data_IF_946459730552
#
_entry.id   IF_946459730552
#
_cell.length_a   1.000
_cell.length_b   1.000
_cell.length_c   1.000
_cell.angle_alpha   90.00
_cell.angle_beta   90.00
_cell.angle_gamma   90.00
#
_symmetry.space_group_name_H-M   'P 1'
#
loop_
_entity.id
_entity.type
_entity.pdbx_description
1 polymer ?
#
# COMPACT_ATOMS: atom_id res chain seq x y z
N UNK A 1 -5.99 6.82 -19.47
CA UNK A 1 -5.90 7.62 -20.60
C UNK A 1 -4.75 8.62 -20.71
N UNK A 2 -4.05 8.83 -19.08
CA UNK A 2 -2.41 9.33 -18.77
C UNK A 2 -1.54 8.09 -19.08
N UNK A 3 -2.25 6.92 -18.89
CA UNK A 3 -1.32 5.55 -18.98
C UNK A 3 -0.96 6.24 -21.01
N UNK A 4 -1.86 6.47 -21.48
CA UNK A 4 -1.08 6.40 -22.76
C UNK A 4 -0.27 7.50 -23.50
N UNK A 5 -0.02 8.50 -22.63
CA UNK A 5 0.32 10.33 -22.76
C UNK A 5 2.02 9.43 -22.28
N UNK A 6 2.27 8.82 -21.40
CA UNK A 6 3.25 8.46 -20.88
C UNK A 6 4.43 7.25 -21.60
N UNK A 7 5.74 7.54 -21.81
CA UNK A 7 6.70 6.52 -22.64
C UNK A 7 6.37 4.87 -22.25
N UNK A 8 5.60 4.37 -22.34
CA UNK A 8 5.20 2.85 -22.33
C UNK A 8 5.10 2.02 -23.10
N UNK A 9 4.79 0.65 -23.25
CA UNK A 9 4.67 -0.23 -24.11
C UNK A 9 3.15 -0.19 -24.80
N UNK A 10 2.27 0.86 -24.48
CA UNK A 10 1.22 0.97 -24.99
C UNK A 10 0.77 2.73 -25.79
N UNK A 11 2.27 3.20 -26.08
CA UNK A 11 2.35 4.53 -26.69
C UNK A 11 1.30 4.47 -27.89
N UNK A 12 1.05 6.13 -27.74
CA UNK A 12 0.53 6.29 -29.11
C UNK A 12 1.28 7.07 -30.16
N UNK A 13 1.70 6.41 -31.53
CA UNK A 13 2.53 6.42 -32.28
C UNK A 13 2.09 7.91 -32.71
N UNK A 14 0.85 8.33 -33.08
CA UNK A 14 0.83 9.53 -34.01
C UNK A 14 0.29 10.57 -32.87
N UNK A 15 1.66 12.05 -33.20
CA UNK A 15 1.30 13.13 -31.92
C UNK A 15 -0.27 13.96 -32.19
N UNK A 16 -0.73 13.80 -33.44
CA UNK A 16 -2.21 14.55 -33.03
C UNK A 16 -3.02 13.43 -32.30
N UNK A 17 -2.93 12.25 -32.24
CA UNK A 17 -4.04 11.33 -31.35
C UNK A 17 -3.52 11.31 -29.49
N UNK A 18 -2.17 12.13 -29.47
CA UNK A 18 -1.54 11.94 -28.17
C UNK A 18 -2.27 13.08 -27.72
N UNK A 19 -2.12 14.40 -28.61
CA UNK A 19 -2.60 15.73 -28.00
C UNK A 19 -4.26 15.42 -28.29
N UNK A 20 -4.91 14.95 -28.79
CA UNK A 20 -6.12 14.80 -28.70
C UNK A 20 -6.74 13.95 -27.01
N UNK A 21 -5.30 12.99 -26.85
CA UNK A 21 -5.85 12.19 -25.93
C UNK A 21 -5.35 12.87 -24.61
N UNK A 22 -4.35 13.95 -24.36
CA UNK A 22 -4.24 15.06 -23.94
C UNK A 22 -5.32 16.21 -23.03
N UNK A 23 -5.97 16.50 -24.14
CA UNK A 23 -7.34 17.11 -24.21
C UNK A 23 -8.16 16.58 -23.40
N UNK A 24 -8.47 15.28 -24.35
CA UNK A 24 -9.30 14.35 -22.99
C UNK A 24 -9.75 14.10 -21.53
N UNK A 25 -8.05 14.04 -21.74
CA UNK A 25 -7.34 13.82 -20.30
C UNK A 25 -7.81 15.36 -19.12
N UNK A 26 -7.09 16.05 -19.43
CA UNK A 26 -7.45 17.55 -19.02
C UNK A 26 -9.22 17.85 -18.68
N UNK A 27 -9.95 17.15 -19.44
CA UNK A 27 -11.58 17.47 -18.96
C UNK A 27 -12.24 16.95 -18.17
N UNK A 28 -11.25 15.23 -18.72
CA UNK A 28 -12.20 14.58 -17.38
C UNK A 28 -11.72 14.65 -15.89
N UNK A 29 -10.08 15.77 -16.10
CA UNK A 29 -9.82 15.81 -14.97
C UNK A 29 -10.06 17.41 -13.89
N UNK A 30 -11.00 18.16 -14.67
CA UNK A 30 -11.43 19.56 -14.78
C UNK A 30 -12.65 18.92 -13.21
N UNK A 31 -12.49 19.97 -12.33
CA UNK A 31 -14.10 19.63 -11.49
C UNK A 31 -15.40 19.74 -12.15
N UNK A 32 -14.98 20.47 -13.55
CA UNK A 32 -16.47 20.50 -14.19
C UNK A 32 -17.32 19.25 -14.85
N UNK A 33 -16.25 18.00 -14.42
CA UNK A 33 -16.20 16.38 -15.62
C UNK A 33 -17.41 15.68 -14.39
N UNK A 34 -17.32 16.06 -13.42
CA UNK A 34 -18.04 15.02 -12.10
C UNK A 34 -17.42 14.00 -11.77
N UNK A 35 -16.18 13.69 -12.36
CA UNK A 35 -15.35 12.53 -12.38
C UNK A 35 -14.40 12.51 -11.37
N UNK A 36 -15.02 12.85 -9.81
CA UNK A 36 -14.59 12.90 -8.65
C UNK A 36 -13.86 11.46 -8.23
N UNK A 37 -12.80 11.88 -7.73
CA UNK A 37 -12.39 10.67 -6.87
C UNK A 37 -13.00 10.20 -5.88
N UNK A 38 -12.55 8.92 -4.98
CA UNK A 38 -13.23 8.79 -3.63
C UNK A 38 -12.65 9.10 -2.65
N UNK A 39 -13.58 10.66 -2.32
CA UNK A 39 -12.89 11.44 -1.11
C UNK A 39 -13.24 10.65 0.05
N UNK A 40 -14.44 9.96 0.51
CA UNK A 40 -14.88 9.44 1.83
C UNK A 40 -15.39 8.56 1.68
N UNK A 41 -15.08 8.09 2.86
CA UNK A 41 -15.67 7.10 3.33
C UNK A 41 -17.04 6.79 3.82
N UNK A 42 -17.93 5.59 3.62
CA UNK A 42 -19.36 5.47 3.51
C UNK A 42 -19.42 5.59 5.44
N UNK A 43 -20.79 6.52 5.80
CA UNK A 43 -20.71 6.19 6.99
C UNK A 43 -20.38 4.93 8.15
N UNK A 44 -20.80 3.89 7.62
CA UNK A 44 -20.77 2.66 8.31
C UNK A 44 -19.09 2.12 7.99
N UNK A 45 -18.34 3.01 7.78
CA UNK A 45 -16.79 2.91 8.10
C UNK A 45 -16.88 3.49 9.68
N UNK A 46 -17.24 4.79 9.73
CA UNK A 46 -17.19 5.20 11.52
C UNK A 46 -18.09 4.20 12.05
N UNK A 47 -18.84 3.52 11.89
CA UNK A 47 -19.71 2.80 12.90
C UNK A 47 -18.99 1.58 12.83
N UNK A 48 -18.07 1.37 12.30
CA UNK A 48 -17.56 -0.35 12.71
C UNK A 48 -15.99 0.47 13.57
N UNK A 49 -15.49 1.13 12.96
CA UNK A 49 -14.80 1.90 13.79
C UNK A 49 -15.31 1.94 15.51
N UNK A 50 -16.32 2.64 15.68
CA UNK A 50 -16.80 2.87 16.75
C UNK A 50 -17.07 1.51 17.52
N UNK A 51 -18.22 0.46 16.64
CA UNK A 51 -17.95 -1.09 17.23
C UNK A 51 -16.57 -1.71 17.70
N UNK A 52 -15.72 -2.10 17.20
CA UNK A 52 -14.69 -2.57 17.26
C UNK A 52 -13.84 -1.77 18.44
N UNK A 53 -13.60 -0.23 18.27
CA UNK A 53 -13.19 0.35 19.48
C UNK A 53 -14.11 -0.11 21.33
N UNK A 54 -15.33 0.20 21.34
CA UNK A 54 -16.13 -0.12 22.26
C UNK A 54 -16.13 -1.32 22.84
N UNK A 55 -15.68 -2.27 21.70
CA UNK A 55 -15.89 -4.01 22.01
C UNK A 55 -17.13 -5.10 21.21
N UNK A 56 -17.68 -4.02 20.79
CA UNK A 56 -18.90 -4.44 20.49
C UNK A 56 -18.63 -5.32 19.44
N UNK A 57 -19.48 -6.53 18.91
CA UNK A 57 -19.61 -7.87 17.92
C UNK A 57 -20.02 -7.09 17.07
N UNK A 58 -19.15 -7.31 15.82
CA UNK A 58 -19.64 -6.91 14.54
C UNK A 58 -20.52 -8.67 14.15
N UNK A 59 -21.57 -8.57 12.92
CA UNK A 59 -22.52 -9.69 12.23
C UNK A 59 -22.22 -9.40 11.17
N UNK A 60 -21.97 -10.59 10.33
CA UNK A 60 -22.36 -10.46 8.99
C UNK A 60 -23.19 -9.39 8.36
N UNK A 61 -24.79 -10.11 9.32
CA UNK A 61 -25.61 -9.17 8.38
C UNK A 61 -25.47 -8.05 8.71
N UNK A 62 -24.58 -7.26 8.99
CA UNK A 62 -24.82 -5.86 9.75
C UNK A 62 -24.81 -4.79 8.26
N UNK A 63 -25.20 -3.91 8.19
CA UNK A 63 -25.16 -3.38 6.58
C UNK A 63 -24.18 -1.52 7.00
N UNK A 64 -23.58 -1.91 8.15
CA UNK A 64 -22.39 -0.58 8.06
C UNK A 64 -20.88 -1.47 7.98
N UNK A 65 -20.93 -2.67 8.49
CA UNK A 65 -20.06 -3.32 8.19
C UNK A 65 -19.86 -4.05 6.31
N UNK A 66 -20.96 -3.84 5.97
CA UNK A 66 -21.33 -4.38 4.30
C UNK A 66 -20.64 -3.08 3.74
N UNK A 67 -20.84 -1.76 4.04
CA UNK A 67 -20.65 -0.19 3.68
C UNK A 67 -19.32 0.10 3.88
N UNK A 68 -18.27 -0.47 4.86
CA UNK A 68 -17.22 0.01 5.42
C UNK A 68 -16.02 -1.22 4.36
N UNK A 69 -16.55 -1.85 4.16
CA UNK A 69 -16.14 -3.22 3.35
C UNK A 69 -16.12 -2.71 1.71
N UNK A 70 -17.13 -2.49 0.92
CA UNK A 70 -17.50 -1.79 0.01
C UNK A 70 -16.39 0.12 -0.23
N UNK A 71 -16.63 0.59 0.77
CA UNK A 71 -15.85 1.67 0.71
C UNK A 71 -14.31 1.69 0.71
N UNK A 72 -13.80 0.16 1.67
CA UNK A 72 -12.43 0.07 1.44
C UNK A 72 -12.24 -0.22 -0.08
N UNK A 73 -12.98 -1.13 -0.72
CA UNK A 73 -12.22 -1.87 -1.63
C UNK A 73 -12.71 -0.48 -3.27
N UNK A 74 -13.35 0.27 -2.92
CA UNK A 74 -13.75 1.71 -3.96
C UNK A 74 -12.48 2.30 -3.73
N UNK A 75 -11.92 2.77 -2.45
CA UNK A 75 -10.78 3.49 -1.92
C UNK A 75 -9.28 2.50 -3.25
N UNK A 76 -9.76 1.45 -2.60
CA UNK A 76 -8.48 0.23 -3.34
C UNK A 76 -8.43 0.94 -4.77
N UNK A 77 -9.30 0.50 -5.43
CA UNK A 77 -9.49 0.94 -7.05
C UNK A 77 -9.07 2.25 -7.31
N UNK A 78 -9.45 3.40 -6.54
CA UNK A 78 -9.33 4.72 -7.14
C UNK A 78 -7.48 5.18 -6.56
N UNK A 79 -7.34 4.54 -5.36
CA UNK A 79 -5.69 4.22 -5.52
C UNK A 79 -5.22 3.72 -5.94
N UNK A 80 -5.17 2.83 -6.94
CA UNK A 80 -5.05 2.10 -7.93
C UNK A 80 -4.76 2.65 -9.42
N UNK A 81 -5.87 3.73 -9.60
CA UNK A 81 -5.86 4.24 -10.82
C UNK A 81 -5.09 6.38 -10.93
N UNK A 82 -5.21 6.28 -9.44
CA UNK A 82 -4.05 7.35 -9.03
C UNK A 82 -2.44 7.08 -9.07
N UNK A 83 -2.21 5.97 -8.83
CA UNK A 83 -0.63 5.79 -9.03
C UNK A 83 -0.16 5.29 -10.31
N UNK A 84 -1.20 4.91 -10.89
CA UNK A 84 -1.20 4.45 -12.39
C UNK A 84 -1.18 5.98 -13.26
N UNK A 85 -1.63 6.89 -13.12
CA UNK A 85 -1.69 8.23 -13.67
C UNK A 85 0.16 8.94 -13.06
N UNK A 86 -0.03 8.75 -11.47
CA UNK A 86 1.29 9.63 -11.44
C UNK A 86 2.33 8.30 -11.88
N UNK A 87 2.40 7.38 -11.77
CA UNK A 87 3.82 6.28 -12.07
C UNK A 87 3.74 6.22 -13.97
N UNK A 88 2.83 6.72 -14.71
CA UNK A 88 3.28 5.62 -15.71
C UNK A 88 2.62 4.85 -16.46
N UNK A 89 2.44 3.91 -15.33
CA UNK A 89 2.49 2.27 -15.75
C UNK A 89 1.01 1.75 -15.23
N UNK A 90 0.35 0.84 -15.40
CA UNK A 90 -0.63 0.45 -15.07
C UNK A 90 -0.58 -0.23 -14.13
N UNK A 91 -1.23 -0.18 -12.56
CA UNK A 91 -1.19 -0.68 -11.32
C UNK A 91 -2.93 -1.39 -11.28
N UNK A 92 -2.59 -2.21 -11.17
CA UNK A 92 -3.77 -3.64 -10.64
C UNK A 92 -3.87 -3.45 -9.17
N UNK A 93 -5.67 -3.68 -9.29
CA UNK A 93 -5.66 -3.74 -7.62
C UNK A 93 -6.84 -5.22 -7.59
N UNK A 94 -6.43 -5.37 -5.96
CA UNK A 94 -7.33 -6.53 -5.38
C UNK A 94 -6.67 -8.37 -5.75
N UNK A 95 -7.31 -9.44 -5.33
CA UNK A 95 -6.45 -10.36 -5.34
C UNK A 95 -6.85 -11.60 -6.88
N UNK A 96 -6.36 -12.06 -7.15
CA UNK A 96 -6.68 -12.59 -8.90
C UNK A 96 -7.65 -14.09 -8.49
N UNK A 97 -7.85 -14.48 -7.17
CA UNK A 97 -8.62 -15.25 -6.77
C UNK A 97 -10.27 -14.71 -6.97
N UNK A 98 -10.59 -13.47 -6.55
CA UNK A 98 -11.60 -13.27 -7.10
C UNK A 98 -12.06 -12.39 -8.31
N UNK A 99 -11.30 -12.94 -9.40
CA UNK A 99 -11.69 -12.56 -10.53
C UNK A 99 -13.29 -12.69 -10.90
N UNK A 100 -14.19 -12.05 -11.52
CA UNK A 100 -15.43 -11.87 -11.93
C UNK A 100 -16.30 -12.83 -10.20
N UNK A 101 -15.65 -12.83 -9.17
CA UNK A 101 -16.50 -12.73 -8.15
C UNK A 101 -16.06 -11.68 -7.24
N UNK A 102 -17.24 -10.59 -7.02
CA UNK A 102 -17.19 -9.93 -6.33
C UNK A 102 -17.72 -10.14 -5.12
N UNK A 103 -18.58 -10.79 -5.06
CA UNK A 103 -19.62 -11.03 -3.70
C UNK A 103 -18.87 -12.26 -2.93
N UNK A 104 -18.08 -13.11 -3.46
CA UNK A 104 -16.79 -13.93 -2.27
C UNK A 104 -15.94 -12.95 -1.90
N UNK A 105 -15.67 -11.99 -2.56
CA UNK A 105 -14.59 -11.01 -1.74
C UNK A 105 -14.97 -10.14 -0.77
N UNK A 106 -16.12 -9.34 -0.98
CA UNK A 106 -16.98 -8.66 0.17
C UNK A 106 -17.13 -9.78 1.00
N UNK A 107 -18.00 -10.86 1.14
CA UNK A 107 -18.41 -11.98 2.32
C UNK A 107 -16.56 -12.40 3.00
N UNK A 108 -15.57 -12.40 2.13
CA UNK A 108 -14.08 -12.91 2.69
C UNK A 108 -13.23 -11.56 3.60
N UNK A 109 -13.80 -10.25 3.10
CA UNK A 109 -13.18 -9.10 3.59
C UNK A 109 -14.41 -9.07 4.88
N UNK A 110 -15.41 -8.79 5.20
CA UNK A 110 -16.24 -9.17 6.11
C UNK A 110 -15.94 -10.03 7.11
N UNK A 111 -15.41 -11.26 6.63
CA UNK A 111 -15.22 -12.18 8.10
C UNK A 111 -13.61 -12.13 8.27
N UNK A 112 -12.55 -11.19 7.76
CA UNK A 112 -11.19 -10.87 7.88
C UNK A 112 -11.57 -9.55 8.89
N UNK A 113 -12.57 -8.57 8.27
CA UNK A 113 -12.50 -7.44 9.62
C UNK A 113 -13.65 -7.86 10.64
N UNK A 114 -14.40 -9.00 10.98
CA UNK A 114 -14.72 -9.18 12.07
C UNK A 114 -13.42 -10.15 12.86
N UNK A 115 -13.12 -11.10 12.51
CA UNK A 115 -12.33 -11.90 13.07
C UNK A 115 -10.65 -11.59 13.15
N UNK A 116 -10.42 -10.26 12.40
CA UNK A 116 -9.20 -9.85 12.69
C UNK A 116 -8.95 -8.50 12.64
N UNK A 117 -10.21 -7.84 13.07
CA UNK A 117 -10.04 -6.40 12.82
C UNK A 117 -9.32 -5.95 12.09
N UNK A 118 -9.07 -5.75 10.92
CA UNK A 118 -8.54 -5.81 9.62
C UNK A 118 -8.88 -5.68 8.52
N UNK A 119 -8.76 -4.66 7.73
CA UNK A 119 -8.59 -4.85 5.76
C UNK A 119 -7.67 -4.68 5.08
N UNK A 120 -7.40 -5.79 3.78
CA UNK A 120 -6.36 -5.47 3.50
C UNK A 120 -6.60 -5.37 2.15
N UNK A 121 -5.50 -4.81 1.18
CA UNK A 121 -5.81 -4.30 -0.29
C UNK A 121 -4.23 -4.72 -1.09
N UNK A 122 -3.88 -4.76 -2.32
CA UNK A 122 -2.84 -5.33 -2.76
C UNK A 122 -2.90 -4.17 -3.53
N UNK A 123 -1.70 -3.86 -4.30
CA UNK A 123 -1.43 -2.78 -5.52
C UNK A 123 -0.12 -3.50 -6.24
N UNK A 124 -0.21 -4.11 -7.05
CA UNK A 124 0.76 -4.26 -7.94
C UNK A 124 0.81 -3.53 -9.30
N UNK A 125 2.35 -2.71 -9.36
CA UNK A 125 2.73 -2.22 -10.15
C UNK A 125 4.02 -3.10 -10.62
N UNK A 126 3.64 -2.96 -12.68
CA UNK A 126 3.99 -3.34 -13.70
C UNK A 126 5.50 -2.91 -13.04
N UNK A 127 6.26 -3.95 -13.36
CA UNK A 127 7.82 -3.93 -12.84
C UNK A 127 8.45 -3.58 -11.53
N UNK A 128 7.91 -3.33 -10.51
CA UNK A 128 7.68 -3.45 -9.21
C UNK A 128 8.82 -5.04 -9.14
N UNK A 129 9.75 -4.90 -7.68
CA UNK A 129 9.97 -6.15 -7.47
C UNK A 129 8.88 -6.47 -6.21
N UNK A 130 8.13 -5.97 -5.76
CA UNK A 130 7.05 -6.82 -5.00
C UNK A 130 6.21 -5.78 -5.43
N UNK A 131 4.55 -6.00 -4.81
CA UNK A 131 3.20 -5.56 -4.71
C UNK A 131 3.82 -4.52 -3.33
N UNK A 132 3.05 -3.88 -3.40
CA UNK A 132 2.34 -3.28 -2.72
C UNK A 132 1.49 -3.45 -1.61
N UNK A 133 1.45 -3.80 -0.64
CA UNK A 133 0.53 -4.17 0.33
C UNK A 133 0.05 -3.23 1.24
N UNK A 134 -1.30 -2.54 1.58
CA UNK A 134 -1.87 -2.06 2.28
C UNK A 134 -2.91 -2.52 3.54
N UNK A 135 -2.72 -2.73 4.75
CA UNK A 135 -3.48 -3.17 5.64
C UNK A 135 -4.05 -1.97 6.67
N UNK A 136 -5.39 -1.90 6.84
CA UNK A 136 -6.57 -0.73 8.01
C UNK A 136 -6.09 -2.11 9.27
N UNK A 137 -5.72 -1.41 10.33
CA UNK A 137 -5.69 -2.05 11.59
C UNK A 137 -6.43 -1.15 12.36
N UNK A 138 -8.10 -1.58 12.48
CA UNK A 138 -9.24 -0.78 13.10
C UNK A 138 -8.77 -0.43 14.28
N UNK A 139 -7.97 -1.53 15.42
CA UNK A 139 -8.07 -2.10 16.62
C UNK A 139 -6.81 -0.52 16.91
N UNK A 140 -6.00 -0.45 16.19
CA UNK A 140 -5.31 0.30 16.68
C UNK A 140 -5.49 2.08 15.43
N UNK A 141 -6.34 1.51 14.84
CA UNK A 141 -6.45 3.13 14.23
C UNK A 141 -4.95 3.24 13.42
N UNK A 142 -4.42 2.47 12.96
CA UNK A 142 -3.25 2.52 12.22
C UNK A 142 -3.70 2.53 10.43
N UNK A 143 -3.06 2.90 9.43
CA UNK A 143 -2.62 2.04 8.21
C UNK A 143 -0.81 1.69 7.77
N UNK A 144 -1.13 0.77 8.05
CA UNK A 144 0.31 0.29 7.64
C UNK A 144 0.47 -0.22 5.62
N UNK A 145 1.51 0.63 4.92
CA UNK A 145 1.68 0.30 3.90
C UNK A 145 2.77 -0.37 3.67
N UNK A 146 3.21 -1.37 3.15
CA UNK A 146 4.58 -1.63 2.74
C UNK A 146 4.70 -2.52 1.49
N UNK A 147 6.41 -2.98 1.44
CA UNK A 147 6.46 -4.08 -0.25
C UNK A 147 7.61 -4.43 0.64
N UNK A 148 8.02 -5.97 0.41
CA UNK A 148 8.73 -7.13 0.91
C UNK A 148 9.74 -7.27 -0.27
N UNK A 149 10.53 -7.20 0.16
CA UNK A 149 11.81 -8.27 -0.64
C UNK A 149 12.91 -9.01 -0.40
N UNK A 150 13.55 -10.01 -0.61
CA UNK A 150 14.42 -10.70 -0.32
C UNK A 150 15.72 -10.16 -0.35
N UNK A 151 16.37 -10.41 0.94
CA UNK A 151 17.91 -10.09 1.51
C UNK A 151 18.84 -10.29 0.46
N UNK A 152 19.73 -9.68 -0.37
CA UNK A 152 20.67 -10.34 -1.26
C UNK A 152 21.66 -11.47 -0.73
N UNK A 153 21.72 -12.67 -1.10
CA UNK A 153 22.10 -13.57 -0.98
C UNK A 153 23.52 -14.01 -0.95
N UNK A 154 24.23 -13.40 -1.74
CA UNK A 154 25.87 -12.80 -2.06
C UNK A 154 26.26 -11.75 -1.22
N UNK A 155 25.45 -11.53 -0.42
CA UNK A 155 26.31 -10.56 1.28
C UNK A 155 25.93 -11.93 2.25
N UNK A 156 27.25 -11.42 3.35
CA UNK A 156 26.81 -11.64 4.46
C UNK A 156 26.24 -10.73 5.35
N UNK A 157 25.82 -10.63 6.76
CA UNK A 157 24.69 -9.92 7.33
C UNK A 157 25.35 -8.16 7.58
N UNK A 158 26.26 -7.67 7.43
CA UNK A 158 26.77 -6.60 7.61
C UNK A 158 26.77 -6.22 6.07
N UNK A 159 26.56 -6.95 5.19
CA UNK A 159 26.69 -6.64 3.62
C UNK A 159 25.51 -6.45 3.38
N UNK A 160 24.35 -7.53 3.69
CA UNK A 160 22.74 -7.08 3.73
C UNK A 160 22.30 -6.00 4.32
N UNK A 161 22.98 -5.53 5.43
CA UNK A 161 22.43 -4.33 6.13
C UNK A 161 22.80 -3.17 5.35
N UNK A 162 24.04 -2.62 5.11
CA UNK A 162 24.89 -2.20 4.18
C UNK A 162 24.18 -1.59 2.74
N UNK A 163 23.47 -2.85 2.14
CA UNK A 163 22.75 -2.78 0.91
C UNK A 163 21.58 -2.24 1.30
N UNK A 164 20.53 -2.11 1.83
CA UNK A 164 19.19 -1.77 2.25
C UNK A 164 19.86 -0.28 2.38
N UNK A 165 20.67 0.31 3.47
CA UNK A 165 20.99 1.32 4.03
C UNK A 165 21.48 2.56 2.27
N UNK A 166 22.17 1.93 1.30
CA UNK A 166 22.22 2.46 0.20
C UNK A 166 21.14 2.21 -0.58
N UNK A 167 19.91 1.70 -0.94
CA UNK A 167 18.99 1.81 -1.25
C UNK A 167 18.10 3.24 -0.82
N UNK A 168 17.92 3.12 0.67
CA UNK A 168 17.46 4.05 0.99
C UNK A 168 18.00 5.93 0.84
N UNK A 169 19.06 5.47 0.48
CA UNK A 169 20.34 6.65 0.18
C UNK A 169 19.93 7.31 -1.36
N UNK A 170 19.68 6.09 -2.23
CA UNK A 170 19.53 6.66 -3.23
C UNK A 170 18.08 6.85 -3.75
N UNK A 171 17.26 6.26 -2.29
CA UNK A 171 15.42 7.14 -2.67
C UNK A 171 15.74 8.60 -1.94
N UNK A 172 16.40 8.88 -0.70
CA UNK A 172 16.61 9.83 -0.28
C UNK A 172 17.37 11.07 -1.55
N UNK A 173 18.36 10.56 -2.20
CA UNK A 173 19.06 11.13 -3.14
C UNK A 173 17.77 11.41 -4.36
N UNK A 174 17.16 10.72 -4.43
CA UNK A 174 15.90 10.83 -5.84
C UNK A 174 15.40 11.54 -6.20
N UNK A 175 14.57 11.62 -4.42
CA UNK A 175 13.44 12.88 -3.77
C UNK A 175 13.79 13.20 -2.27
N UNK A 176 14.74 14.10 -2.33
CA UNK A 176 15.04 14.70 -1.20
C UNK A 176 13.77 14.89 -0.05
N UNK A 177 12.85 16.04 -0.97
CA UNK A 177 11.81 16.54 -0.25
C UNK A 177 10.76 15.53 0.57
N UNK A 178 10.50 14.35 -0.88
CA UNK A 178 9.34 13.59 -0.28
C UNK A 178 9.88 12.93 0.81
N UNK A 179 11.38 12.21 0.88
CA UNK A 179 12.03 11.50 1.50
C UNK A 179 11.58 12.42 3.19
N UNK A 180 11.94 13.05 3.21
CA UNK A 180 12.17 13.81 4.03
C UNK A 180 10.41 14.23 4.91
N UNK A 181 9.68 14.65 4.00
CA UNK A 181 8.36 14.32 4.82
C UNK A 181 7.74 13.48 5.28
N UNK A 182 8.34 11.79 4.86
CA UNK A 182 7.68 10.71 5.07
C UNK A 182 8.76 9.54 5.72
N UNK A 183 10.36 10.18 6.08
CA UNK A 183 10.95 9.50 7.12
C UNK A 183 10.57 9.12 8.07
N UNK A 184 9.98 9.77 9.07
CA UNK A 184 9.91 9.43 10.52
C UNK A 184 8.46 8.37 10.40
N UNK A 185 7.67 8.22 9.47
CA UNK A 185 6.48 7.48 9.31
C UNK A 185 7.26 5.79 8.36
N UNK A 186 8.65 6.06 8.11
CA UNK A 186 8.97 4.86 7.58
C UNK A 186 9.74 4.14 8.20
N UNK A 187 9.28 2.48 8.48
CA UNK A 187 10.18 1.78 9.44
C UNK A 187 10.85 0.14 8.56
N UNK A 188 11.61 -0.24 8.57
CA UNK A 188 12.16 -1.09 8.03
C UNK A 188 12.01 -2.64 9.25
N UNK A 189 11.40 -3.82 8.72
CA UNK A 189 10.72 -4.84 9.49
C UNK A 189 11.86 -5.77 8.72
N UNK A 190 12.79 -6.48 9.72
CA UNK A 190 13.48 -7.28 9.11
C UNK A 190 13.14 -8.54 9.63
N UNK A 191 12.81 -9.24 9.03
CA UNK A 191 12.50 -10.75 8.92
C UNK A 191 13.50 -12.05 8.61
N UNK A 192 13.95 -12.73 10.27
CA UNK A 192 14.68 -13.74 10.35
C UNK A 192 14.70 -14.90 9.90
N UNK A 193 15.03 -15.90 9.74
CA UNK A 193 15.35 -17.28 9.13
C UNK A 193 14.69 -18.17 9.95
N UNK A 194 13.94 -19.35 10.47
CA UNK A 194 13.60 -20.17 11.79
C UNK A 194 13.55 -19.09 12.47
N UNK A 195 12.18 -17.70 12.85
CA UNK A 195 11.96 -17.30 13.87
C UNK A 195 10.79 -16.28 13.59
N UNK A 196 9.57 -16.11 14.28
CA UNK A 196 8.46 -15.37 14.45
C UNK A 196 8.68 -14.19 14.51
N UNK A 197 9.81 -14.30 15.19
CA UNK A 197 10.13 -12.35 15.74
C UNK A 197 11.01 -11.65 14.38
N UNK A 198 10.00 -10.73 14.33
CA UNK A 198 10.61 -9.68 13.82
C UNK A 198 10.90 -8.08 14.51
N UNK A 199 12.21 -7.62 14.00
CA UNK A 199 12.66 -6.46 14.49
C UNK A 199 12.26 -5.22 13.37
N UNK A 200 11.47 -4.14 13.96
CA UNK A 200 10.94 -3.02 13.48
C UNK A 200 12.02 -2.17 14.00
N UNK A 201 12.99 -1.52 12.71
CA UNK A 201 13.68 -0.31 13.11
C UNK A 201 13.37 0.86 12.35
N UNK A 202 13.97 1.87 12.84
CA UNK A 202 14.03 3.01 11.98
C UNK A 202 15.00 3.24 11.08
N UNK A 203 15.45 3.74 10.08
CA UNK A 203 15.93 3.88 8.58
C UNK A 203 16.84 4.79 9.07
N UNK A 204 17.07 6.19 10.55
CA UNK A 204 18.48 6.46 10.80
C UNK A 204 18.75 5.36 11.84
N UNK A 205 18.19 4.13 12.09
CA UNK A 205 19.32 3.01 13.20
C UNK A 205 19.80 2.07 13.35
N UNK A 206 19.74 1.80 11.51
CA UNK A 206 19.74 0.55 10.65
C UNK A 206 21.43 -0.27 11.28
N UNK A 207 22.42 0.62 11.34
CA UNK A 207 23.57 0.08 12.04
C UNK A 207 23.47 -0.53 13.38
N UNK A 208 22.54 -0.33 14.13
CA UNK A 208 22.94 -0.76 15.98
C UNK A 208 22.02 -1.83 15.61
N UNK A 209 21.41 -2.75 14.96
CA UNK A 209 20.63 -3.90 14.83
C UNK A 209 21.92 -4.94 14.94
N UNK A 210 22.78 -4.68 13.77
CA UNK A 210 23.56 -6.04 13.88
C UNK A 210 24.12 -6.65 15.12
N UNK A 211 24.61 -6.33 16.52
CA UNK A 211 24.82 -7.09 17.65
C UNK A 211 23.95 -7.59 17.54
N UNK A 212 22.20 -7.16 17.70
CA UNK A 212 21.26 -8.35 17.90
C UNK A 212 21.10 -9.24 17.38
N UNK A 213 21.63 -9.31 16.17
CA UNK A 213 21.07 -10.11 14.47
C UNK A 213 22.72 -10.92 14.08
N UNK A 214 23.41 -10.88 15.25
CA UNK A 214 24.96 -10.90 14.08
C UNK A 214 25.30 -12.87 14.17
N UNK A 215 24.16 -13.39 14.98
CA UNK A 215 24.60 -15.10 14.55
C UNK A 215 22.91 -15.63 14.00
N UNK A 216 21.94 -14.66 13.22
CA UNK A 216 21.05 -14.69 12.50
C UNK A 216 21.09 -14.52 11.35
N UNK A 217 19.89 -15.15 10.24
CA UNK A 217 20.20 -15.00 8.75
C UNK A 217 18.97 -13.97 8.50
N UNK A 218 18.93 -13.18 7.85
CA UNK A 218 17.97 -12.43 7.05
C UNK A 218 17.07 -13.38 5.80
N UNK A 219 15.92 -13.39 6.18
CA UNK A 219 15.38 -13.79 5.02
C UNK A 219 15.05 -12.83 3.71
N UNK A 220 14.38 -11.64 4.62
CA UNK A 220 13.31 -10.61 3.93
C UNK A 220 13.45 -9.22 4.49
N UNK A 221 13.62 -8.22 4.07
CA UNK A 221 13.72 -6.91 4.38
C UNK A 221 12.20 -6.65 3.90
N UNK A 222 11.36 -5.60 4.16
CA UNK A 222 10.21 -5.06 4.38
C UNK A 222 10.12 -3.62 4.99
N UNK A 223 9.56 -2.66 4.26
CA UNK A 223 9.66 -1.56 4.46
C UNK A 223 8.48 -1.02 4.05
N UNK A 224 8.23 -0.12 5.34
CA UNK A 224 6.78 0.03 5.71
C UNK A 224 6.74 1.65 6.00
N UNK A 225 5.36 1.81 5.67
CA UNK A 225 5.07 3.17 5.70
C UNK A 225 3.79 3.26 6.89
N UNK A 226 3.73 3.93 8.05
CA UNK A 226 2.62 3.69 9.15
C UNK A 226 2.46 5.07 9.35
N UNK A 227 1.15 5.19 9.14
CA UNK A 227 0.16 6.60 9.19
C UNK A 227 -0.46 5.98 10.45
N UNK A 228 -0.45 6.50 11.36
CA UNK A 228 -1.42 6.63 12.84
C UNK A 228 -2.40 7.88 12.86
N UNK A 229 -3.90 7.29 13.25
CA UNK A 229 -4.88 8.51 13.17
C UNK A 229 -5.09 8.76 14.81
N UNK A 230 -4.23 8.14 15.35
CA UNK A 230 -4.66 8.25 16.91
C UNK A 230 -5.83 8.31 17.71
N UNK A 231 -6.03 8.18 18.71
CA UNK A 231 -7.85 8.43 19.50
C UNK A 231 -8.18 9.80 19.79
N UNK A 232 -8.73 9.86 18.79
CA UNK A 232 -9.69 11.21 18.81
C UNK A 232 -10.83 10.81 20.60
#
# INVERSE_FOLDING_TARGET
AHILLFDNELNIKDKNQVEIMREVVKYLESDKSGVCGFHQMKPGWKDVVEKINSGTRLKFSDTDLNDAVLSWQQEEKDLALILSRSLGVFVNSGEPKYRGNLRARIDDDKKKLMRQKLLTSNLRVKGAVSDIKIEALFEKRIIEMYVTFKAPQDKKLKGQLNWINRQLDNCRKKNKETFQKIKDEILIEIILKKTSRTERISVETIDDIYNEIKDREIKEFRILYIKDFGKT
#
